data_IF_358388483047
#
_entry.id   IF_358388483047
#
_cell.length_a   1.000
_cell.length_b   1.000
_cell.length_c   1.000
_cell.angle_alpha   90.00
_cell.angle_beta   90.00
_cell.angle_gamma   90.00
#
_symmetry.space_group_name_H-M   'P 1'
#
loop_
_entity.id
_entity.type
_entity.pdbx_description
1 polymer ?
#
# COMPACT_ATOMS: atom_id res chain seq x y z
N UNK A 1 -13.98 -34.01 4.25
CA UNK A 1 -14.85 -32.98 5.09
C UNK A 1 -13.03 -32.72 5.90
N UNK A 2 -12.18 -32.31 5.35
CA UNK A 2 -11.16 -31.84 5.75
C UNK A 2 -10.44 -30.24 5.79
N UNK A 3 -10.49 -29.60 6.50
CA UNK A 3 -9.44 -27.90 6.91
C UNK A 3 -9.58 -27.31 5.24
N UNK A 4 -9.54 -26.60 4.88
CA UNK A 4 -8.51 -25.12 4.58
C UNK A 4 -8.66 -23.90 5.67
N UNK A 5 -8.12 -24.13 6.74
CA UNK A 5 -7.87 -23.30 7.89
C UNK A 5 -6.21 -22.71 7.15
N UNK A 6 -5.69 -22.15 6.49
CA UNK A 6 -4.54 -22.25 6.32
C UNK A 6 -4.13 -20.97 4.99
N UNK A 7 -3.89 -19.48 5.52
CA UNK A 7 -3.51 -18.42 4.63
C UNK A 7 -3.79 -17.02 4.92
N UNK A 8 -3.73 -16.76 5.90
CA UNK A 8 -4.23 -15.40 6.26
C UNK A 8 -3.08 -14.95 7.02
N UNK A 9 -2.38 -15.79 7.60
CA UNK A 9 -0.91 -15.30 9.21
C UNK A 9 0.08 -14.80 8.56
N UNK A 10 0.96 -14.37 7.54
CA UNK A 10 2.12 -14.89 6.81
C UNK A 10 2.93 -13.55 6.70
N UNK A 11 1.80 -12.38 6.30
CA UNK A 11 2.49 -10.69 6.12
C UNK A 11 2.80 -10.30 7.65
N UNK A 12 2.84 -10.60 8.20
CA UNK A 12 2.61 -9.45 9.79
C UNK A 12 4.29 -10.04 10.62
N UNK A 13 4.90 -10.92 10.13
CA UNK A 13 5.92 -11.59 10.89
C UNK A 13 7.15 -11.23 10.56
N UNK A 14 7.54 -10.49 9.12
CA UNK A 14 8.34 -10.33 8.91
C UNK A 14 9.11 -8.93 8.85
N UNK A 15 9.20 -8.43 9.63
CA UNK A 15 9.13 -6.86 10.46
C UNK A 15 10.25 -6.77 12.16
N UNK A 16 10.06 -7.73 12.85
CA UNK A 16 10.72 -8.12 13.87
C UNK A 16 11.65 -9.11 14.13
N UNK A 17 12.75 -9.45 13.00
CA UNK A 17 13.90 -9.82 13.69
C UNK A 17 14.99 -9.45 13.21
N UNK A 18 15.21 -8.40 13.78
CA UNK A 18 16.95 -7.55 13.30
C UNK A 18 17.46 -8.24 14.53
N UNK A 19 18.82 -8.51 14.13
CA UNK A 19 19.56 -9.28 14.93
C UNK A 19 20.59 -8.50 15.72
N UNK A 20 20.50 -8.17 17.02
CA UNK A 20 20.89 -7.63 18.29
C UNK A 20 22.60 -7.17 17.64
N UNK A 21 23.20 -7.25 16.90
CA UNK A 21 24.73 -7.20 16.78
C UNK A 21 25.16 -6.07 15.73
N UNK A 22 24.30 -4.65 16.11
CA UNK A 22 25.37 -3.43 15.75
C UNK A 22 25.98 -2.85 16.89
N UNK A 23 27.16 -3.15 17.46
CA UNK A 23 28.02 -2.09 18.19
C UNK A 23 27.79 -0.97 17.97
N UNK A 24 27.77 0.07 18.89
CA UNK A 24 27.44 1.48 18.97
C UNK A 24 28.50 1.84 18.03
N UNK A 25 29.13 2.13 17.31
CA UNK A 25 30.16 3.67 16.69
C UNK A 25 29.12 4.63 17.34
N UNK A 26 29.75 5.25 18.77
CA UNK A 26 29.20 6.47 19.02
C UNK A 26 29.51 7.47 17.74
N UNK A 27 28.58 8.15 17.53
CA UNK A 27 28.41 8.97 16.45
C UNK A 27 29.39 10.26 16.78
N UNK A 28 29.96 11.10 16.67
CA UNK A 28 30.26 12.25 16.79
C UNK A 28 29.22 13.40 16.63
N UNK A 29 28.99 14.44 17.34
CA UNK A 29 27.68 14.58 17.61
C UNK A 29 28.02 16.05 16.52
N UNK A 30 27.99 16.05 15.09
CA UNK A 30 27.67 16.61 14.82
C UNK A 30 26.50 17.93 14.94
N UNK A 31 27.24 19.00 15.47
CA UNK A 31 26.28 20.52 15.68
C UNK A 31 24.72 19.90 14.74
N UNK A 32 23.93 19.89 16.14
CA UNK A 32 22.16 20.22 15.36
C UNK A 32 22.49 21.65 14.72
N UNK A 33 22.22 22.12 13.67
CA UNK A 33 22.05 23.29 13.35
C UNK A 33 20.15 23.36 13.30
N UNK A 34 19.93 23.65 14.23
CA UNK A 34 18.27 24.08 14.26
C UNK A 34 18.52 25.95 13.66
N UNK A 35 17.98 25.40 12.18
CA UNK A 35 17.57 26.65 11.51
C UNK A 35 18.40 26.67 10.22
N UNK A 36 17.60 25.83 9.00
CA UNK A 36 18.45 26.35 8.09
C UNK A 36 17.13 25.03 6.87
N UNK A 37 15.92 26.11 6.52
CA UNK A 37 15.53 25.70 5.15
C UNK A 37 16.39 25.51 4.35
N UNK A 38 17.47 24.57 3.72
CA UNK A 38 18.29 24.61 3.02
C UNK A 38 17.84 23.49 1.82
N UNK A 39 17.56 23.92 0.18
CA UNK A 39 17.20 23.24 -0.74
C UNK A 39 17.34 21.56 -0.16
N UNK A 40 15.92 21.26 0.38
CA UNK A 40 16.43 19.83 0.71
C UNK A 40 16.34 18.83 -1.00
N UNK A 41 17.41 18.61 -1.43
CA UNK A 41 17.23 17.79 -2.73
C UNK A 41 16.46 16.52 -1.60
N UNK A 42 15.04 15.91 -2.55
CA UNK A 42 14.82 15.00 -2.32
C UNK A 42 13.27 15.56 -1.08
N UNK A 43 12.75 16.67 -1.45
CA UNK A 43 11.42 16.75 -0.47
C UNK A 43 10.29 16.42 -1.02
N UNK A 44 10.24 16.32 -2.39
CA UNK A 44 9.18 15.58 -3.69
C UNK A 44 10.12 13.71 -3.77
N UNK A 45 9.23 13.25 -3.65
CA UNK A 45 9.24 12.12 -4.43
C UNK A 45 7.34 11.68 -5.17
N UNK A 46 8.07 11.27 -6.57
CA UNK A 46 7.09 10.49 -7.26
C UNK A 46 7.55 9.20 -7.19
N UNK A 47 6.55 8.04 -7.14
CA UNK A 47 6.72 6.71 -7.27
C UNK A 47 5.42 6.29 -8.54
N UNK A 48 6.15 5.12 -8.92
CA UNK A 48 5.16 4.39 -10.20
C UNK A 48 5.44 3.01 -9.82
N UNK A 49 4.12 2.23 -9.36
CA UNK A 49 3.76 0.85 -8.44
C UNK A 49 2.70 0.16 -9.67
N UNK A 50 3.10 -1.30 -9.60
CA UNK A 50 2.66 -2.42 -10.07
C UNK A 50 2.48 -3.60 -9.34
N UNK A 51 1.58 -4.53 -8.85
CA UNK A 51 1.40 -5.49 -8.55
C UNK A 51 -0.33 -6.38 -8.49
N UNK A 52 -0.32 -7.12 -7.52
CA UNK A 52 -1.03 -7.84 -7.50
C UNK A 52 -2.14 -6.90 -6.25
N UNK A 53 -3.60 -7.45 -6.30
CA UNK A 53 -4.66 -7.08 -5.30
C UNK A 53 -5.56 -7.80 -4.73
N UNK A 54 -5.64 -8.25 -4.37
CA UNK A 54 -6.54 -9.65 -3.47
C UNK A 54 -7.61 -9.22 -2.52
N UNK A 55 -8.98 -9.52 -2.55
CA UNK A 55 -9.99 -8.96 -1.58
C UNK A 55 -9.58 -10.04 -0.28
N UNK A 56 -9.64 -9.83 0.74
CA UNK A 56 -8.86 -10.71 2.19
C UNK A 56 -10.27 -11.46 2.71
N UNK A 57 -11.77 -10.87 2.07
CA UNK A 57 -13.16 -11.11 3.08
C UNK A 57 -13.56 -11.67 1.85
N UNK A 58 -14.44 -12.86 2.50
CA UNK A 58 -15.34 -13.88 1.79
C UNK A 58 -16.21 -13.07 1.79
N UNK A 59 -17.43 -12.98 0.68
CA UNK A 59 -18.61 -12.26 0.08
C UNK A 59 -19.92 -12.86 0.78
N UNK A 60 -20.07 -14.20 0.87
CA UNK A 60 -21.15 -14.89 1.99
C UNK A 60 -20.55 -15.55 2.57
N UNK A 61 -21.53 -16.00 3.85
CA UNK A 61 -20.81 -16.92 4.91
C UNK A 61 -20.92 -18.05 4.63
N UNK A 62 -21.06 -18.85 3.15
CA UNK A 62 -20.77 -20.31 2.90
C UNK A 62 -19.57 -20.52 2.00
N UNK A 63 -18.81 -19.19 1.82
CA UNK A 63 -17.17 -19.39 1.70
C UNK A 63 -16.78 -19.53 -0.11
N UNK A 64 -18.33 -19.29 -0.69
CA UNK A 64 -18.72 -19.52 -2.08
C UNK A 64 -18.20 -19.02 -3.11
N UNK A 65 -18.22 -17.60 -2.58
CA UNK A 65 -17.78 -15.97 -3.46
C UNK A 65 -16.76 -15.73 -2.98
N UNK A 66 -16.07 -15.74 -3.66
CA UNK A 66 -14.42 -14.72 -3.27
C UNK A 66 -14.07 -13.81 -4.37
N UNK A 67 -13.55 -12.97 -3.94
CA UNK A 67 -12.67 -11.99 -4.84
C UNK A 67 -11.09 -12.75 -5.01
N UNK A 68 -10.99 -12.70 -6.77
CA UNK A 68 -9.89 -13.60 -7.32
C UNK A 68 -8.74 -12.33 -7.12
N UNK A 69 -7.46 -12.56 -6.99
CA UNK A 69 -5.82 -12.32 -7.05
C UNK A 69 -6.31 -11.45 -8.84
N UNK A 70 -6.26 -9.70 -8.24
CA UNK A 70 -6.43 -8.99 -9.61
C UNK A 70 -4.98 -8.29 -9.52
N UNK A 71 -4.84 -7.50 -10.54
CA UNK A 71 -3.55 -6.44 -11.06
C UNK A 71 -3.89 -5.82 -10.13
N UNK A 72 -3.51 -4.06 -9.99
CA UNK A 72 -3.45 -3.06 -9.20
C UNK A 72 -2.13 -2.41 -10.24
N UNK A 73 -2.40 -1.27 -10.58
CA UNK A 73 -1.00 -0.18 -10.79
C UNK A 73 -1.50 1.00 -10.36
N UNK A 74 -0.59 1.60 -9.91
CA UNK A 74 -0.54 3.11 -9.04
C UNK A 74 0.75 4.10 -9.19
N UNK A 75 -0.16 5.36 -8.83
CA UNK A 75 1.09 6.67 -8.93
C UNK A 75 1.00 7.89 -7.58
N UNK A 76 1.96 7.54 -7.33
CA UNK A 76 2.04 8.29 -5.92
C UNK A 76 3.11 9.72 -5.83
N UNK A 77 2.53 10.49 -5.42
CA UNK A 77 3.67 11.72 -4.87
C UNK A 77 3.81 11.77 -3.51
N UNK A 78 4.89 11.83 -3.05
CA UNK A 78 5.39 12.46 -1.70
C UNK A 78 5.86 13.42 -1.42
N UNK A 79 5.35 14.65 -0.52
CA UNK A 79 5.73 15.49 -0.06
C UNK A 79 6.49 15.41 1.55
N UNK A 80 7.53 15.35 1.51
CA UNK A 80 8.65 14.86 2.49
C UNK A 80 8.63 16.32 3.35
N UNK A 81 8.29 16.70 4.64
CA UNK A 81 8.43 17.45 5.63
C UNK A 81 9.54 17.36 6.41
N UNK A 82 9.72 16.68 6.85
CA UNK A 82 11.05 16.54 7.52
C UNK A 82 11.65 14.99 7.03
N UNK A 83 12.90 14.63 7.45
CA UNK A 83 13.71 13.69 6.87
C UNK A 83 12.83 12.28 7.13
N UNK A 84 11.96 12.04 7.76
CA UNK A 84 11.03 10.87 8.66
C UNK A 84 9.73 10.69 8.86
N UNK A 85 8.65 11.83 8.07
CA UNK A 85 7.65 11.66 7.89
C UNK A 85 7.78 13.01 6.06
N UNK A 86 6.65 12.01 5.77
CA UNK A 86 6.20 12.99 4.57
C UNK A 86 4.72 12.91 4.45
N UNK A 87 4.10 13.11 3.55
CA UNK A 87 2.83 13.19 3.34
C UNK A 87 2.53 12.86 1.62
N UNK A 88 1.84 11.85 1.70
CA UNK A 88 1.69 11.12 0.68
C UNK A 88 0.14 11.26 -0.35
N UNK A 89 -0.09 11.43 -1.60
CA UNK A 89 -1.33 11.58 -2.20
C UNK A 89 -0.84 10.47 -3.14
N UNK A 90 -2.20 9.44 -3.49
CA UNK A 90 -1.96 9.21 -4.58
C UNK A 90 -3.07 8.55 -4.96
N UNK A 91 -2.99 7.33 -6.62
CA UNK A 91 -4.51 6.70 -6.87
C UNK A 91 -3.78 5.32 -7.81
N UNK A 92 -4.40 4.54 -7.93
CA UNK A 92 -4.40 3.32 -8.16
C UNK A 92 -5.55 2.79 -9.05
N UNK A 93 -5.05 1.77 -10.34
CA UNK A 93 -6.35 1.43 -11.07
C UNK A 93 -6.15 -0.40 -10.71
N UNK A 94 -6.88 -0.87 -10.50
CA UNK A 94 -6.89 -2.09 -10.39
C UNK A 94 -8.21 -2.80 -11.19
N UNK A 95 -7.91 -4.15 -12.19
CA UNK A 95 -9.08 -4.63 -12.33
C UNK A 95 -9.24 -6.25 -11.37
N UNK A 96 -9.75 -6.61 -10.80
CA UNK A 96 -10.68 -8.25 -9.92
C UNK A 96 -11.88 -8.81 -10.78
N UNK A 97 -12.28 -9.73 -10.42
CA UNK A 97 -13.03 -10.70 -10.49
C UNK A 97 -13.53 -11.35 -9.57
N UNK A 98 -14.86 -11.60 -9.47
CA UNK A 98 -15.92 -12.13 -8.57
C UNK A 98 -15.44 -14.06 -9.09
N UNK A 99 -15.54 -14.60 -8.23
CA UNK A 99 -15.69 -16.52 -8.38
C UNK A 99 -16.86 -16.66 -8.17
N UNK A 100 -17.76 -17.55 -8.84
CA UNK A 100 -18.99 -18.21 -8.67
C UNK A 100 -19.89 -16.95 -9.19
N UNK A 101 -19.63 -15.94 -9.90
CA UNK A 101 -20.63 -15.19 -10.79
C UNK A 101 -21.76 -15.32 -10.86
N UNK A 102 -22.67 -16.71 -10.53
CA UNK A 102 -23.68 -16.91 -11.27
C UNK A 102 -24.77 -16.02 -10.93
N UNK A 103 -24.79 -15.07 -9.66
CA UNK A 103 -25.80 -14.05 -9.12
C UNK A 103 -25.73 -12.77 -10.01
N UNK A 104 -24.50 -12.30 -10.03
CA UNK A 104 -24.18 -11.16 -10.64
C UNK A 104 -24.11 -11.25 -12.79
N UNK A 105 -24.09 -11.79 -13.15
CA UNK A 105 -23.70 -12.47 -14.62
C UNK A 105 -22.34 -11.84 -15.41
N UNK A 106 -21.70 -11.32 -14.72
CA UNK A 106 -20.72 -10.64 -15.13
C UNK A 106 -19.68 -10.51 -14.05
N UNK A 107 -18.32 -11.43 -14.32
CA UNK A 107 -16.95 -11.00 -12.78
C UNK A 107 -16.13 -10.34 -12.96
N UNK A 108 -16.36 -9.12 -13.81
CA UNK A 108 -15.11 -8.42 -13.91
C UNK A 108 -15.40 -7.37 -13.75
N UNK A 109 -14.33 -6.28 -12.67
CA UNK A 109 -14.50 -4.96 -12.07
C UNK A 109 -13.17 -4.23 -12.05
N UNK A 110 -13.60 -2.78 -12.30
CA UNK A 110 -12.81 -2.25 -12.34
C UNK A 110 -12.66 -1.41 -10.71
N UNK A 111 -11.72 -1.12 -10.03
CA UNK A 111 -11.82 -0.39 -9.13
C UNK A 111 -10.45 0.84 -8.90
N UNK A 112 -10.76 2.02 -8.68
CA UNK A 112 -9.74 3.10 -8.82
C UNK A 112 -10.01 3.29 -7.56
N UNK A 113 -8.22 3.54 -6.73
CA UNK A 113 -7.96 4.26 -5.37
C UNK A 113 -7.22 5.71 -5.50
N UNK A 114 -8.22 6.17 -4.77
CA UNK A 114 -7.30 7.31 -4.19
C UNK A 114 -7.38 7.51 -2.87
N UNK A 115 -6.07 8.02 -2.19
CA UNK A 115 -5.77 8.04 -1.11
C UNK A 115 -4.40 9.37 -0.72
N UNK A 116 -4.66 9.78 0.90
CA UNK A 116 -3.58 10.75 1.28
C UNK A 116 -3.48 10.13 2.56
N UNK A 117 -2.14 10.05 2.54
CA UNK A 117 -1.53 9.20 3.56
C UNK A 117 -0.27 10.50 4.67
N UNK A 118 -0.58 9.68 5.97
CA UNK A 118 1.31 9.92 6.36
C UNK A 118 2.13 8.83 6.20
N UNK A 119 3.44 9.22 5.63
CA UNK A 119 4.34 8.07 5.19
C UNK A 119 5.64 8.65 6.88
N UNK A 120 5.81 7.69 7.60
CA UNK A 120 6.72 7.44 7.91
C UNK A 120 7.89 6.57 7.88
N UNK A 121 9.00 7.06 7.61
CA UNK A 121 10.52 6.23 7.25
C UNK A 121 11.55 6.59 8.16
N UNK A 122 12.85 5.35 8.26
CA UNK A 122 14.13 5.43 9.08
C UNK A 122 14.71 5.09 7.76
N UNK A 123 15.40 6.20 7.21
CA UNK A 123 16.72 6.11 6.61
C UNK A 123 18.07 5.10 7.04
N UNK A 124 17.89 4.32 6.52
CA UNK A 124 19.42 3.53 6.99
C UNK A 124 20.51 3.71 5.68
N UNK A 125 21.65 3.96 5.84
CA UNK A 125 22.59 3.69 5.11
C UNK A 125 23.02 2.35 5.05
N UNK A 126 23.06 2.11 3.72
CA UNK A 126 23.46 0.89 3.02
C UNK A 126 24.12 0.63 1.83
N UNK A 127 25.54 0.88 2.10
CA UNK A 127 26.38 0.65 0.72
C UNK A 127 26.44 1.98 -0.15
N UNK A 128 26.07 2.36 -1.13
CA UNK A 128 26.47 3.44 -1.95
C UNK A 128 24.94 3.80 -2.35
N UNK A 129 23.75 3.57 -0.78
CA UNK A 129 22.51 4.02 -0.94
C UNK A 129 21.89 4.12 0.55
N UNK A 130 20.85 3.95 0.18
CA UNK A 130 19.90 4.35 1.36
C UNK A 130 18.79 3.05 1.31
N UNK A 131 18.54 2.74 2.23
CA UNK A 131 17.71 1.81 2.50
C UNK A 131 16.92 2.38 3.68
N UNK A 132 15.16 2.48 3.03
CA UNK A 132 14.23 3.49 3.96
C UNK A 132 13.11 2.42 4.35
N UNK A 133 12.94 1.52 5.17
CA UNK A 133 11.86 1.24 5.46
C UNK A 133 11.00 2.78 5.90
N UNK A 134 9.30 2.32 5.57
CA UNK A 134 8.26 2.65 6.12
C UNK A 134 7.30 1.77 6.50
N UNK A 135 6.43 2.95 7.31
CA UNK A 135 4.87 2.56 7.33
C UNK A 135 4.23 3.82 7.00
N UNK A 136 2.73 3.58 6.70
CA UNK A 136 1.96 4.42 6.17
C UNK A 136 0.56 4.14 6.71
N UNK A 137 -0.23 5.20 6.59
CA UNK A 137 -1.72 5.04 7.03
C UNK A 137 -2.63 6.48 6.82
N UNK A 138 -3.47 6.22 6.25
CA UNK A 138 -4.17 7.22 5.42
C UNK A 138 -5.77 7.13 5.17
N UNK A 139 -6.49 8.02 4.42
CA UNK A 139 -7.40 7.62 4.37
C UNK A 139 -7.65 7.90 2.66
N UNK A 140 -9.05 7.48 2.31
CA UNK A 140 -8.91 7.53 0.71
C UNK A 140 -10.49 7.19 0.37
N UNK A 141 -10.82 6.88 -1.09
CA UNK A 141 -11.89 6.78 -1.30
C UNK A 141 -11.63 5.04 -2.67
N UNK A 142 -11.89 4.10 -3.03
CA UNK A 142 -12.72 3.25 -3.79
C UNK A 142 -13.64 3.57 -4.42
N UNK A 143 -13.62 3.71 -5.76
CA UNK A 143 -14.09 4.03 -7.02
C UNK A 143 -14.54 2.26 -7.67
N UNK A 144 -15.83 1.27 -7.46
CA UNK A 144 -15.96 0.51 -8.49
C UNK A 144 -16.95 0.50 -9.40
N UNK A 145 -16.32 0.01 -10.80
CA UNK A 145 -16.89 -0.07 -12.16
C UNK A 145 -17.16 -1.38 -12.30
N UNK A 146 -18.60 -1.84 -12.39
CA UNK A 146 -19.00 -2.97 -13.22
C UNK A 146 -18.59 -3.02 -14.81
N UNK A 147 -17.99 -4.08 -15.12
CA UNK A 147 -17.70 -4.13 -16.47
C UNK A 147 -18.81 -4.38 -17.22
N UNK A 148 -19.81 -3.51 -18.23
CA UNK A 148 -21.07 -3.72 -18.86
C UNK A 148 -22.48 -3.83 -17.91
N UNK A 149 -22.47 -2.70 -17.00
CA UNK A 149 -23.75 -2.33 -16.40
C UNK A 149 -22.71 -0.71 -16.03
N UNK A 150 -23.71 -0.11 -16.48
CA UNK A 150 -23.63 1.24 -16.13
C UNK A 150 -23.52 1.64 -14.47
N UNK A 151 -23.32 0.97 -13.50
CA UNK A 151 -23.42 1.28 -12.41
C UNK A 151 -21.71 1.30 -11.91
N UNK A 152 -21.50 2.72 -11.27
CA UNK A 152 -20.54 2.82 -10.60
C UNK A 152 -20.61 3.33 -9.03
N UNK A 153 -20.07 3.08 -7.89
CA UNK A 153 -19.86 3.64 -6.95
C UNK A 153 -18.79 3.68 -6.44
N UNK A 154 -19.02 5.10 -5.50
CA UNK A 154 -17.83 5.10 -4.46
C UNK A 154 -17.79 4.72 -3.17
N UNK A 155 -16.33 4.44 -2.55
CA UNK A 155 -17.09 3.93 -0.93
C UNK A 155 -15.17 5.11 -0.13
N UNK A 156 -15.71 5.71 0.59
CA UNK A 156 -14.81 5.81 1.78
C UNK A 156 -14.24 5.14 2.51
N UNK A 157 -12.70 4.60 2.43
CA UNK A 157 -11.64 3.80 2.75
C UNK A 157 -10.85 4.20 3.63
N UNK A 158 -10.01 3.47 4.72
CA UNK A 158 -9.07 3.72 5.43
C UNK A 158 -8.09 3.02 4.52
N UNK A 159 -6.71 3.05 5.17
CA UNK A 159 -5.79 2.25 4.56
C UNK A 159 -4.63 2.40 5.52
N UNK A 160 -3.55 1.19 5.27
CA UNK A 160 -2.20 1.09 6.14
C UNK A 160 -1.77 0.31 5.29
N UNK A 161 -0.34 0.48 5.59
CA UNK A 161 0.79 -0.33 4.99
C UNK A 161 2.44 -0.08 5.42
N UNK A 162 2.81 -1.30 4.86
CA UNK A 162 4.67 -0.76 5.31
C UNK A 162 4.61 -0.90 3.39
N UNK A 163 6.41 -0.97 3.79
CA UNK A 163 6.99 -1.04 2.82
C UNK A 163 8.81 -1.03 2.79
N UNK A 164 9.48 -1.43 1.76
CA UNK A 164 10.90 -1.02 1.92
C UNK A 164 10.93 -0.24 0.49
N UNK A 165 12.15 1.00 0.98
CA UNK A 165 12.18 1.66 -0.38
C UNK A 165 13.96 1.20 -0.18
N UNK A 166 14.32 1.28 -1.35
CA UNK A 166 16.10 1.55 -1.49
C UNK A 166 16.44 2.23 -1.75
N UNK A 167 17.41 3.40 -1.90
CA UNK A 167 17.81 4.63 -3.03
C UNK A 167 18.86 4.81 -3.43
N UNK A 168 19.09 5.22 -4.49
CA UNK A 168 20.51 5.61 -4.98
C UNK A 168 20.49 6.79 -6.02
N UNK A 169 20.81 7.82 -4.88
CA UNK A 169 20.75 9.19 -5.72
C UNK A 169 19.55 9.61 -5.07
N UNK A 170 18.59 10.19 -7.03
CA UNK A 170 17.62 10.25 -7.00
C UNK A 170 16.68 9.23 -7.28
N UNK A 171 17.05 8.25 -8.11
CA UNK A 171 16.08 7.05 -8.28
C UNK A 171 16.35 5.80 -7.38
N UNK A 172 14.85 5.50 -6.99
CA UNK A 172 14.88 4.33 -6.03
C UNK A 172 14.12 2.84 -6.33
N UNK A 173 13.97 2.34 -5.92
CA UNK A 173 13.13 0.48 -6.08
C UNK A 173 12.17 0.18 -4.68
N UNK A 174 10.93 0.44 -4.47
CA UNK A 174 10.14 -0.11 -3.42
C UNK A 174 9.31 -1.47 -3.73
N UNK A 175 9.26 -1.86 -2.73
CA UNK A 175 8.13 -2.82 -2.37
C UNK A 175 7.13 -2.42 -1.41
N UNK A 176 6.30 -3.11 -1.50
CA UNK A 176 4.94 -2.02 -0.74
C UNK A 176 3.85 -3.01 -0.46
N UNK A 177 3.31 -3.34 0.75
CA UNK A 177 1.89 -4.27 1.47
C UNK A 177 1.54 -3.22 1.77
N UNK A 178 -0.31 -2.66 1.24
CA UNK A 178 -1.01 -2.09 1.74
C UNK A 178 -2.54 -2.94 1.98
N UNK A 179 -3.01 -2.32 2.97
CA UNK A 179 -4.30 -2.53 3.21
C UNK A 179 -5.06 -1.72 2.93
N UNK A 180 -6.71 -1.65 2.33
CA UNK A 180 -7.17 -0.50 2.22
C UNK A 180 -8.80 -1.82 2.69
N UNK A 181 -8.99 -0.65 3.86
CA UNK A 181 -10.42 -0.98 4.44
C UNK A 181 -11.52 -0.23 4.37
N UNK A 182 -12.91 -0.47 3.62
CA UNK A 182 -13.90 -0.07 3.53
C UNK A 182 -14.80 -0.98 4.02
N UNK A 183 -16.40 -0.39 3.81
CA UNK A 183 -17.41 -0.97 4.30
C UNK A 183 -18.22 -1.10 3.15
N UNK A 184 -18.41 -2.51 2.65
CA UNK A 184 -19.49 -3.08 1.71
C UNK A 184 -21.26 -3.26 2.20
N UNK A 185 -21.91 -2.35 1.16
CA UNK A 185 -22.93 -2.15 1.78
C UNK A 185 -24.12 -2.32 0.70
N UNK A 186 -23.96 -3.41 -0.28
CA UNK A 186 -24.49 -3.36 -1.75
C UNK A 186 -25.08 -5.06 -1.67
N UNK A 187 -26.47 -5.28 -2.39
CA UNK A 187 -26.47 -6.97 -2.63
C UNK A 187 -26.87 -7.68 -1.41
N UNK A 188 -27.49 -6.68 -0.15
CA UNK A 188 -27.88 -7.25 1.25
C UNK A 188 -26.56 -7.76 1.70
N UNK A 189 -25.66 -7.35 1.14
CA UNK A 189 -24.14 -7.49 1.88
C UNK A 189 -23.63 -6.36 2.77
N UNK A 190 -23.52 -5.85 4.44
CA UNK A 190 -22.78 -5.29 5.01
C UNK A 190 -21.93 -5.99 5.91
N UNK A 191 -20.51 -5.77 4.83
CA UNK A 191 -19.50 -6.11 5.99
C UNK A 191 -18.15 -5.19 5.39
N UNK A 192 -17.66 -5.31 6.55
CA UNK A 192 -16.11 -4.72 6.18
C UNK A 192 -15.18 -5.55 5.32
N UNK A 193 -14.71 -4.64 3.97
CA UNK A 193 -13.70 -5.38 2.92
C UNK A 193 -12.91 -4.83 3.44
N UNK A 194 -11.40 -5.79 3.28
CA UNK A 194 -9.72 -5.60 3.33
C UNK A 194 -9.99 -6.20 1.58
N UNK A 195 -8.82 -4.88 1.13
CA UNK A 195 -8.65 -5.12 -0.33
C UNK A 195 -7.09 -5.21 -0.20
N UNK A 196 -6.26 -5.96 -0.40
CA UNK A 196 -4.79 -6.16 0.36
C UNK A 196 -3.90 -6.12 -1.13
N UNK A 197 -3.07 -5.21 -0.98
CA UNK A 197 -2.36 -4.82 -2.35
C UNK A 197 -0.43 -5.42 -2.34
N UNK A 198 -0.30 -5.48 -2.80
CA UNK A 198 1.27 -6.13 -3.20
C UNK A 198 1.32 -5.71 -4.32
N UNK A 199 2.92 -4.06 -4.33
CA UNK A 199 3.30 -3.87 -5.26
C UNK A 199 4.57 -3.48 -5.52
N UNK A 200 5.26 -3.63 -6.56
CA UNK A 200 6.70 -3.33 -6.80
C UNK A 200 6.74 -2.07 -7.67
N UNK A 201 7.85 -1.03 -7.37
CA UNK A 201 7.92 -0.12 -7.93
C UNK A 201 9.30 0.73 -8.50
N UNK A 202 9.35 2.19 -9.30
CA UNK A 202 10.19 3.16 -8.97
C UNK A 202 10.30 4.10 -8.43
N UNK A 203 11.14 4.80 -7.89
CA UNK A 203 10.61 6.09 -7.26
C UNK A 203 11.85 6.77 -7.77
N UNK A 204 11.46 8.18 -7.85
CA UNK A 204 11.94 9.16 -8.03
C UNK A 204 12.25 10.53 -7.75
N UNK A 205 13.31 11.19 -6.49
CA UNK A 205 13.27 12.09 -5.69
C UNK A 205 13.99 13.17 -6.05
N UNK A 206 13.11 14.65 -6.02
CA UNK A 206 13.64 16.11 -6.51
C UNK A 206 14.11 16.44 -5.58
#
# INVERSE_FOLDING_TARGET
>A
MFSRLIAVSTAAALALAAPAALRAQTPTPSRASLGGLGPAAGRFTLAGAFGGLSGAANLNPAGTTDWRLGWIGSLDGTVWLQSHVGIRAGGGWAQDSIRNAAVTGRSKFNKFTYDADLVLRYPLAAGSGTLNPYVLGGVGAISVHQLGADSTWSKFAGNFGAGLEYRFGRVGIRAEGRDFVYTFDRYGFDKTQHDVAWQGGLTLSF
#
